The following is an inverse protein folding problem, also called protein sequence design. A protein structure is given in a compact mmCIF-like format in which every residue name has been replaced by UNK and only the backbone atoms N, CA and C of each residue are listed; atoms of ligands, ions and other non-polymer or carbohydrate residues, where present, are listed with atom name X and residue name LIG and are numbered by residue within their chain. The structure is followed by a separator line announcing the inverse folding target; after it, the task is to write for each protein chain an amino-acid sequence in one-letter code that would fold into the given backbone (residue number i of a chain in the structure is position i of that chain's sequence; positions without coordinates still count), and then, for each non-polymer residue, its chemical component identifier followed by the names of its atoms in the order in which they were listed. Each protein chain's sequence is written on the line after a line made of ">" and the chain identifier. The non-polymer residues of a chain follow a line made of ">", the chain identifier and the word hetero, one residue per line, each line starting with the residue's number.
data_IF_466522328801
#
_entry.id   IF_466522328801
#
_cell.length_a   1.000
_cell.length_b   1.000
_cell.length_c   1.000
_cell.angle_alpha   90.00
_cell.angle_beta   90.00
_cell.angle_gamma   90.00
#
_symmetry.space_group_name_H-M   'P 1'
#
loop_
_entity.id
_entity.type
_entity.pdbx_description
1 polymer ?
#
# COMPACT_ATOMS: atom_id res chain seq x y z
N UNK A 1 -10.65 4.81 -21.63
CA UNK A 1 -11.71 5.28 -20.91
C UNK A 1 -12.50 4.65 -19.37
N UNK A 2 -11.54 4.30 -18.50
CA UNK A 2 -12.52 3.80 -17.31
C UNK A 2 -13.03 5.72 -16.72
N UNK A 3 -14.30 5.67 -16.76
CA UNK A 3 -15.20 6.96 -16.37
C UNK A 3 -15.23 6.88 -14.76
N UNK A 4 -13.94 8.50 -14.51
CA UNK A 4 -14.23 9.03 -13.41
C UNK A 4 -15.40 8.63 -12.74
N UNK A 5 -15.87 8.21 -11.37
CA UNK A 5 -16.63 8.13 -10.59
C UNK A 5 -16.88 9.52 -10.07
N UNK A 6 -18.56 9.85 -10.61
CA UNK A 6 -18.85 11.40 -9.67
C UNK A 6 -18.69 11.02 -8.32
N UNK A 7 -18.86 12.01 -7.65
CA UNK A 7 -19.04 12.48 -6.51
C UNK A 7 -20.13 11.78 -5.48
N UNK A 8 -20.89 11.62 -6.12
CA UNK A 8 -22.26 11.00 -5.98
C UNK A 8 -21.75 9.50 -5.53
N UNK A 9 -21.13 8.63 -6.42
CA UNK A 9 -21.02 7.13 -5.82
C UNK A 9 -19.94 7.65 -4.73
N UNK A 10 -19.10 8.27 -4.69
CA UNK A 10 -18.03 8.47 -3.66
C UNK A 10 -19.29 8.17 -1.90
N UNK A 11 -19.71 9.37 -2.30
CA UNK A 11 -21.22 9.38 -1.14
C UNK A 11 -21.89 8.47 -0.88
N UNK A 12 -21.74 7.43 -1.96
CA UNK A 12 -23.21 6.22 -1.56
C UNK A 12 -21.92 4.84 -1.01
N UNK A 13 -20.64 5.21 -1.51
CA UNK A 13 -19.83 4.12 -0.96
C UNK A 13 -19.60 4.24 0.62
N UNK A 14 -19.28 5.91 1.31
CA UNK A 14 -18.96 6.29 2.57
C UNK A 14 -20.44 5.73 3.06
N UNK A 15 -21.26 6.06 2.20
CA UNK A 15 -22.74 5.62 2.90
C UNK A 15 -22.66 3.92 3.56
N UNK A 16 -22.22 3.26 2.76
CA UNK A 16 -22.60 1.52 2.42
C UNK A 16 -21.56 1.23 3.37
N UNK A 17 -20.45 1.73 3.35
CA UNK A 17 -19.34 1.44 4.81
C UNK A 17 -20.09 1.55 6.26
N UNK A 18 -20.40 2.80 6.46
CA UNK A 18 -21.28 3.11 7.35
C UNK A 18 -22.05 2.39 7.74
N UNK A 19 -22.84 1.84 6.74
CA UNK A 19 -24.05 0.74 7.09
C UNK A 19 -23.37 -0.72 7.60
N UNK A 20 -22.19 -0.90 7.37
CA UNK A 20 -22.14 -2.28 8.05
C UNK A 20 -21.55 -2.21 9.65
N UNK A 21 -20.96 -1.30 10.06
CA UNK A 21 -20.30 -1.19 11.18
C UNK A 21 -21.89 -0.42 12.13
N UNK A 22 -22.55 -1.82 12.91
CA UNK A 22 -23.93 -0.86 13.42
C UNK A 22 -23.71 -0.63 15.05
N UNK A 23 -22.67 -1.68 15.18
CA UNK A 23 -22.03 -1.13 16.61
C UNK A 23 -20.83 -0.37 17.02
N UNK A 24 -20.61 0.02 15.80
CA UNK A 24 -19.70 1.40 16.26
C UNK A 24 -18.22 0.79 17.03
N UNK A 25 -17.77 -0.62 16.42
CA UNK A 25 -17.09 -1.25 17.32
C UNK A 25 -15.59 -1.05 16.09
N UNK A 26 -15.83 -1.05 14.89
CA UNK A 26 -14.88 -0.76 13.58
C UNK A 26 -14.55 0.40 14.07
N UNK A 27 -13.21 0.12 14.74
CA UNK A 27 -12.17 1.30 15.04
C UNK A 27 -11.15 1.62 13.35
N UNK A 28 -12.20 2.23 12.39
CA UNK A 28 -11.62 2.38 11.18
C UNK A 28 -10.23 3.56 12.15
N UNK A 29 -9.10 3.19 11.38
CA UNK A 29 -7.88 3.96 11.76
C UNK A 29 -8.34 4.25 10.62
N UNK A 30 -8.28 6.26 11.33
CA UNK A 30 -8.00 7.03 10.03
C UNK A 30 -7.29 6.90 9.36
N UNK A 31 -6.08 6.53 9.48
CA UNK A 31 -5.23 6.48 8.28
C UNK A 31 -5.37 5.35 7.27
N UNK A 32 -6.52 4.47 7.42
CA UNK A 32 -6.56 3.12 6.43
C UNK A 32 -8.09 4.01 5.79
N UNK A 33 -9.05 5.15 6.20
CA UNK A 33 -10.25 5.85 5.59
C UNK A 33 -9.05 6.48 4.50
N UNK A 34 -8.49 7.45 5.51
CA UNK A 34 -7.77 8.44 4.56
C UNK A 34 -6.84 7.81 3.49
N UNK A 35 -6.25 6.86 3.60
CA UNK A 35 -5.88 6.34 2.45
C UNK A 35 -6.78 5.81 1.15
N UNK A 36 -8.03 5.11 1.75
CA UNK A 36 -8.77 4.83 0.50
C UNK A 36 -10.02 5.80 0.20
N UNK A 37 -9.67 7.12 0.98
CA UNK A 37 -10.31 7.97 -0.01
C UNK A 37 -9.72 8.84 -0.81
N UNK A 38 -7.83 8.99 0.00
CA UNK A 38 -7.13 9.44 -0.97
C UNK A 38 -6.99 8.58 -2.49
N UNK A 39 -6.42 7.94 -2.01
CA UNK A 39 -6.30 6.80 -3.39
C UNK A 39 -7.45 6.47 -4.56
N UNK A 40 -8.65 6.59 -3.82
CA UNK A 40 -9.59 6.84 -4.70
C UNK A 40 -9.92 8.24 -5.54
N UNK A 41 -9.85 9.40 -4.70
CA UNK A 41 -9.81 10.88 -5.26
C UNK A 41 -8.71 10.94 -5.82
N UNK A 42 -7.83 11.02 -6.14
CA UNK A 42 -6.53 11.58 -6.68
C UNK A 42 -5.66 10.54 -7.83
N UNK A 43 -6.71 10.32 -8.75
CA UNK A 43 -5.98 10.13 -10.57
C UNK A 43 -4.70 9.06 -10.27
N UNK A 44 -4.76 8.29 -10.61
CA UNK A 44 -2.63 7.31 -11.32
C UNK A 44 -1.99 8.31 -10.92
N UNK A 45 -1.71 9.04 -11.61
CA UNK A 45 -0.52 10.17 -11.68
C UNK A 45 0.08 11.12 -10.77
N UNK A 46 -0.71 10.83 -9.23
CA UNK A 46 -0.31 11.26 -8.27
C UNK A 46 0.33 10.33 -7.40
N UNK A 47 -0.54 8.98 -6.93
CA UNK A 47 -0.27 7.52 -6.38
C UNK A 47 1.05 7.21 -7.42
N UNK A 48 1.36 7.17 -8.07
CA UNK A 48 2.93 6.94 -8.39
C UNK A 48 4.13 8.07 -8.42
N UNK A 49 3.64 9.33 -8.27
CA UNK A 49 4.56 10.07 -7.33
C UNK A 49 4.39 9.99 -5.52
N UNK A 50 3.83 9.64 -5.30
CA UNK A 50 3.65 8.95 -3.69
C UNK A 50 4.31 7.30 -4.03
N UNK A 51 4.11 6.73 -4.68
CA UNK A 51 4.57 5.03 -4.55
C UNK A 51 6.27 5.01 -5.06
N UNK A 52 6.70 6.28 -5.61
CA UNK A 52 8.18 6.34 -5.60
C UNK A 52 8.84 7.25 -4.79
N UNK A 53 7.88 8.21 -3.32
CA UNK A 53 8.23 8.52 -2.35
C UNK A 53 8.42 7.54 -1.44
N UNK A 54 7.42 6.47 -1.12
CA UNK A 54 7.23 5.45 -0.29
C UNK A 54 8.53 4.60 -0.86
N UNK A 55 8.50 4.44 -1.83
CA UNK A 55 10.06 2.96 -2.47
C UNK A 55 10.90 3.37 -1.77
N UNK A 56 11.55 5.02 -2.33
CA UNK A 56 12.79 5.57 -1.78
C UNK A 56 12.43 5.99 -0.26
N UNK A 57 11.70 5.79 0.75
CA UNK A 57 11.60 5.88 1.73
C UNK A 57 12.23 3.60 2.09
N UNK A 58 11.64 3.26 1.56
CA UNK A 58 12.29 1.78 1.98
C UNK A 58 13.37 1.19 0.98
N UNK A 59 13.71 1.91 0.05
CA UNK A 59 15.07 1.64 -0.88
C UNK A 59 16.09 2.52 -0.19
N UNK A 60 16.61 1.80 0.92
CA UNK A 60 17.69 2.74 1.92
C UNK A 60 18.94 3.12 1.36
N UNK A 61 19.81 2.10 0.27
CA UNK A 61 20.86 2.43 -0.40
C UNK A 61 20.79 3.36 -1.77
N UNK A 62 19.52 3.51 -1.98
CA UNK A 62 19.43 3.70 -3.64
C UNK A 62 19.61 2.99 -4.86
N UNK A 63 19.84 1.58 -4.64
CA UNK A 63 20.01 0.80 -6.02
C UNK A 63 19.09 0.02 -6.73
N UNK A 64 17.11 0.79 -6.80
CA UNK A 64 16.41 0.55 -7.02
C UNK A 64 15.92 -0.36 -6.52
N UNK A 65 16.37 -1.03 -5.60
CA UNK A 65 15.25 -2.43 -5.10
C UNK A 65 15.35 -2.14 -3.76
N UNK A 66 14.17 -2.96 -3.34
CA UNK A 66 14.53 -3.30 -1.88
C UNK A 66 14.54 -4.36 -1.61
N UNK A 67 15.61 -4.55 -0.96
CA UNK A 67 15.83 -5.95 -0.52
C UNK A 67 15.32 -6.85 1.37
N UNK A 68 14.68 -7.90 1.65
CA UNK A 68 14.51 -8.41 2.53
C UNK A 68 14.71 -7.47 4.21
N UNK A 69 16.42 -7.26 3.88
CA UNK A 69 16.80 -6.76 5.01
C UNK A 69 15.92 -5.00 5.15
N UNK A 70 15.84 -4.55 4.41
CA UNK A 70 15.25 -3.02 4.27
C UNK A 70 13.94 -3.08 4.37
N UNK A 71 13.09 -4.28 4.31
CA UNK A 71 11.83 -4.68 4.29
C UNK A 71 11.84 -4.70 5.49
N UNK A 72 12.15 -5.45 6.75
CA UNK A 72 12.55 -5.70 7.86
C UNK A 72 12.89 -4.36 8.53
N UNK A 73 13.55 -3.47 8.32
CA UNK A 73 14.51 -2.42 8.84
C UNK A 73 13.62 -1.24 8.65
N UNK A 74 12.69 -1.32 7.94
CA UNK A 74 11.48 -0.28 7.60
C UNK A 74 10.41 -0.35 8.68
N UNK A 75 9.62 -1.98 8.27
CA UNK A 75 9.08 -2.40 9.49
C UNK A 75 9.44 -2.52 10.84
N UNK A 76 10.43 -2.27 11.20
CA UNK A 76 11.12 -2.01 12.87
C UNK A 76 10.83 -0.47 13.11
N UNK A 77 11.41 0.30 11.96
CA UNK A 77 11.12 1.54 12.61
C UNK A 77 9.80 2.21 12.98
N UNK A 78 9.23 1.24 11.84
CA UNK A 78 7.48 1.97 12.56
C UNK A 78 6.98 1.22 13.48
N UNK A 79 7.65 -0.07 14.42
CA UNK A 79 7.57 -0.87 15.73
C UNK A 79 7.12 -1.74 15.37
N UNK A 80 6.37 -2.73 13.77
CA UNK A 80 6.39 -4.08 13.93
C UNK A 80 7.05 -4.86 13.91
N UNK A 81 7.00 -5.89 14.66
CA UNK A 81 7.87 -6.91 14.74
C UNK A 81 7.62 -7.78 13.80
N UNK A 82 8.27 -7.65 13.00
CA UNK A 82 8.30 -8.77 11.67
C UNK A 82 9.78 -9.80 11.97
N UNK A 83 9.35 -10.97 11.73
CA UNK A 83 10.57 -12.47 11.65
C UNK A 83 11.11 -12.25 10.42
N UNK A 84 12.19 -12.88 10.38
CA UNK A 84 12.62 -13.06 9.33
C UNK A 84 12.04 -13.84 8.15
N UNK A 85 11.58 -15.21 8.73
CA UNK A 85 10.30 -15.73 7.94
C UNK A 85 9.24 -15.23 7.26
N UNK A 86 8.68 -14.13 7.84
CA UNK A 86 7.62 -12.89 7.75
C UNK A 86 8.35 -12.32 6.33
N UNK A 87 9.18 -12.20 6.53
CA UNK A 87 9.53 -10.73 5.72
C UNK A 87 10.11 -11.67 4.43
N UNK A 88 10.56 -12.99 4.49
CA UNK A 88 11.22 -13.47 3.38
C UNK A 88 9.58 -14.30 2.18
N UNK A 89 8.35 -14.36 3.27
CA UNK A 89 7.28 -14.86 2.49
C UNK A 89 6.60 -13.16 1.74
N UNK A 90 6.79 -12.71 2.65
CA UNK A 90 6.56 -11.00 1.80
C UNK A 90 7.06 -10.57 0.05
N UNK A 91 8.33 -10.89 0.97
CA UNK A 91 9.08 -10.69 -0.48
C UNK A 91 9.15 -11.77 -1.54
N UNK A 92 8.87 -12.91 -1.38
CA UNK A 92 8.84 -13.90 -2.38
C UNK A 92 7.10 -13.74 -3.19
N UNK A 93 6.28 -13.25 -2.02
CA UNK A 93 4.97 -12.94 -3.11
C UNK A 93 4.97 -12.17 -3.71
N UNK A 94 5.48 -10.75 -3.26
CA UNK A 94 6.12 -9.64 -4.64
C UNK A 94 6.84 -9.93 -5.13
N UNK A 95 8.34 -10.42 -5.26
CA UNK A 95 9.07 -11.06 -5.53
C UNK A 95 8.60 -12.05 -7.55
N UNK A 96 8.32 -11.19 -8.65
CA UNK A 96 7.56 -12.09 -9.56
C UNK A 96 8.92 -12.58 -9.88
N UNK A 97 9.52 -11.64 -10.63
CA UNK A 97 11.01 -12.47 -11.47
C UNK A 97 11.63 -13.64 -11.16
N UNK A 98 11.95 -13.02 -9.38
CA UNK A 98 12.66 -14.50 -8.28
C UNK A 98 13.88 -14.38 -8.61
N UNK A 99 14.18 -12.65 -7.83
CA UNK A 99 15.80 -12.27 -7.79
C UNK A 99 15.84 -12.44 -6.40
N UNK A 100 14.36 -12.31 -5.50
CA UNK A 100 15.03 -12.32 -3.97
C UNK A 100 14.48 -10.58 -3.71
N UNK A 101 14.63 -9.94 -4.47
CA UNK A 101 14.37 -8.31 -4.27
C UNK A 101 12.92 -7.87 -4.77
N UNK A 102 12.90 -6.64 -4.21
CA UNK A 102 11.91 -5.83 -4.98
C UNK A 102 12.05 -4.88 -5.68
N UNK A 103 11.49 -4.77 -7.23
CA UNK A 103 11.87 -3.51 -7.88
C UNK A 103 10.42 -2.70 -7.64
N UNK A 104 11.14 -1.61 -8.74
CA UNK A 104 9.62 -0.47 -8.31
C UNK A 104 8.61 -0.97 -9.03
N UNK A 105 8.42 -1.62 -9.94
CA UNK A 105 7.29 -2.09 -10.54
C UNK A 105 6.95 -3.46 -10.15
N UNK A 106 7.41 -4.41 -9.38
CA UNK A 106 7.34 -5.27 -8.11
C UNK A 106 6.28 -4.69 -7.25
N UNK A 107 6.78 -3.65 -6.57
CA UNK A 107 6.46 -2.63 -5.74
C UNK A 107 4.83 -2.31 -6.16
N UNK A 108 4.83 -1.63 -6.87
CA UNK A 108 3.54 -0.89 -7.89
C UNK A 108 2.86 -2.12 -7.79
N UNK A 109 3.38 -2.79 -8.30
CA UNK A 109 1.99 -4.37 -8.81
C UNK A 109 1.33 -4.82 -7.19
N UNK A 110 2.30 -4.90 -6.31
CA UNK A 110 1.95 -5.20 -5.22
C UNK A 110 0.87 -3.96 -4.71
N UNK A 111 1.27 -2.89 -4.42
CA UNK A 111 -0.11 -2.27 -4.02
C UNK A 111 -0.67 -1.64 -4.57
N UNK A 112 -1.04 -1.98 -5.58
CA UNK A 112 -2.18 -1.97 -6.85
C UNK A 112 -2.62 -2.97 -7.31
N UNK A 113 -2.21 -4.43 -6.52
CA UNK A 113 -2.78 -5.64 -6.83
C UNK A 113 -4.13 -5.96 -5.57
N UNK A 114 -5.40 -5.98 -6.74
CA UNK A 114 -6.69 -5.53 -5.94
C UNK A 114 -6.68 -7.50 -5.22
#
# INVERSE_FOLDING_TARGET
>A
MKDALREEQIGEFLEAFCLFDKDGDVQLKVDVVNCVLYVWTEKETEAEEELKEAFRVFDKDHDGYISPSELRSVMRTIGEKVTDEEVEQMVKEADLDGDGLIDYEEFVRMMLAD
#
